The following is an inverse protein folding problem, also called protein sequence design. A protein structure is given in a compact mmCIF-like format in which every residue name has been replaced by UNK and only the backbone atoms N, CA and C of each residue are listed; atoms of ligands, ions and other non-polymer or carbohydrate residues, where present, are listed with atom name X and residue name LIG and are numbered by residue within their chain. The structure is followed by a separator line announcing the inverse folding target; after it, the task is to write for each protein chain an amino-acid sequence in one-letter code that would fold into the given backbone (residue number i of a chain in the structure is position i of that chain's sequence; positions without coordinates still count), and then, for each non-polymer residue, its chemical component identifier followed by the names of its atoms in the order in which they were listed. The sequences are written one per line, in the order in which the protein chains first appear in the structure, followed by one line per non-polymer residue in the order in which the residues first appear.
data_IF_796450101016
#
_entry.id   IF_796450101016
#
_cell.length_a   1.000
_cell.length_b   1.000
_cell.length_c   1.000
_cell.angle_alpha   90.00
_cell.angle_beta   90.00
_cell.angle_gamma   90.00
#
_symmetry.space_group_name_H-M   'P 1'
#
loop_
_entity.id
_entity.type
_entity.pdbx_description
1 polymer ?
#
# COMPACT_ATOMS: atom_id res chain seq x y z
N UNK A 1 -7.00 -5.65 -26.61
CA UNK A 1 -8.15 -7.20 -25.75
C UNK A 1 -7.02 -6.96 -25.08
N UNK A 2 -5.38 -7.93 -26.02
CA UNK A 2 -4.52 -8.34 -25.44
C UNK A 2 -3.74 -7.62 -25.06
N UNK A 3 -3.22 -6.09 -24.79
CA UNK A 3 -2.29 -5.07 -24.82
C UNK A 3 -2.89 -5.05 -23.32
N UNK A 4 -4.38 -4.94 -22.64
CA UNK A 4 -4.69 -4.62 -21.19
C UNK A 4 -4.00 -5.83 -20.48
N UNK A 5 -4.27 -7.04 -21.01
CA UNK A 5 -3.88 -8.02 -19.98
C UNK A 5 -2.62 -7.91 -20.04
N UNK A 6 -1.32 -7.85 -20.70
CA UNK A 6 0.13 -7.85 -20.29
C UNK A 6 0.27 -6.57 -19.84
N UNK A 7 -0.36 -5.54 -19.66
CA UNK A 7 -0.32 -4.39 -19.01
C UNK A 7 -0.65 -5.04 -17.30
N UNK A 8 -1.50 -5.42 -17.45
CA UNK A 8 -1.87 -5.97 -15.34
C UNK A 8 -0.87 -7.33 -15.21
N UNK A 9 -0.14 -7.53 -16.09
CA UNK A 9 0.82 -8.32 -15.88
C UNK A 9 2.45 -7.86 -15.34
N UNK A 10 2.63 -7.04 -16.10
CA UNK A 10 3.19 -6.16 -16.37
C UNK A 10 3.60 -5.38 -15.46
N UNK A 11 2.44 -5.06 -14.25
CA UNK A 11 2.98 -3.83 -13.11
C UNK A 11 4.01 -3.71 -12.06
N UNK A 12 4.31 -2.78 -12.16
CA UNK A 12 5.35 -2.86 -11.55
C UNK A 12 5.80 -0.98 -11.27
N UNK A 13 6.41 -1.13 -9.83
CA UNK A 13 6.95 0.44 -10.31
C UNK A 13 8.41 1.14 -10.61
N UNK A 14 8.80 1.45 -11.09
CA UNK A 14 10.34 1.94 -11.56
C UNK A 14 11.32 1.30 -11.05
N UNK A 15 12.60 1.44 -11.25
CA UNK A 15 13.24 1.05 -9.81
C UNK A 15 13.94 1.47 -8.74
N UNK A 16 14.07 3.22 -9.38
CA UNK A 16 14.00 4.24 -8.17
C UNK A 16 12.77 4.34 -7.50
N UNK A 17 11.67 4.03 -7.65
CA UNK A 17 10.56 4.10 -6.58
C UNK A 17 10.99 2.94 -5.55
N UNK A 18 10.94 1.74 -6.61
CA UNK A 18 10.82 0.54 -5.64
C UNK A 18 12.18 1.24 -4.45
N UNK A 19 13.58 1.67 -4.79
CA UNK A 19 14.57 1.96 -4.11
C UNK A 19 14.08 2.99 -3.01
N UNK A 20 13.70 4.02 -3.47
CA UNK A 20 13.15 4.53 -2.82
C UNK A 20 12.16 4.66 -1.58
N UNK A 21 11.14 3.40 -1.73
CA UNK A 21 9.96 2.89 -0.74
C UNK A 21 10.92 2.00 0.09
N UNK A 22 11.70 1.10 -0.21
CA UNK A 22 12.25 0.30 0.34
C UNK A 22 13.18 1.24 1.70
N UNK A 23 13.72 2.31 0.83
CA UNK A 23 14.63 3.18 2.06
C UNK A 23 14.15 3.99 3.22
N UNK A 24 12.53 3.73 2.75
CA UNK A 24 11.57 4.04 4.10
C UNK A 24 11.03 3.17 4.69
N UNK A 25 11.10 1.85 4.63
CA UNK A 25 10.34 0.74 5.41
C UNK A 25 11.23 0.83 7.02
N UNK A 26 10.84 -0.12 7.53
CA UNK A 26 11.16 -0.44 8.76
C UNK A 26 10.95 -1.02 9.61
N UNK A 27 11.32 -2.53 9.47
CA UNK A 27 11.08 -3.58 10.42
C UNK A 27 10.89 -4.64 9.81
N UNK A 28 9.83 -5.21 10.25
CA UNK A 28 9.21 -6.36 9.83
C UNK A 28 7.98 -5.63 8.75
N UNK A 29 8.43 -5.68 7.32
CA UNK A 29 7.53 -5.38 5.95
C UNK A 29 6.44 -6.31 5.40
N UNK A 30 5.35 -5.51 5.53
CA UNK A 30 4.23 -6.64 4.94
C UNK A 30 4.03 -5.75 3.38
N UNK A 31 4.04 -6.24 2.48
CA UNK A 31 3.64 -5.59 0.95
C UNK A 31 2.18 -6.46 0.59
N UNK A 32 1.35 -5.28 0.42
CA UNK A 32 -0.09 -5.80 0.77
C UNK A 32 -0.72 -5.05 -0.68
N UNK A 33 -0.85 -6.09 -1.68
CA UNK A 33 -1.55 -5.40 -3.10
C UNK A 33 -0.13 -5.24 -4.13
N UNK A 34 0.83 -6.43 -3.90
CA UNK A 34 2.66 -5.89 -4.55
C UNK A 34 2.65 -6.30 -5.89
N UNK A 35 1.66 -6.66 -6.69
CA UNK A 35 1.70 -7.26 -8.17
C UNK A 35 3.07 -7.58 -8.53
N UNK A 36 3.70 -7.05 -9.18
CA UNK A 36 5.31 -7.81 -9.42
C UNK A 36 6.42 -7.43 -8.58
N UNK A 37 6.08 -6.22 -7.54
CA UNK A 37 7.13 -5.69 -6.89
C UNK A 37 7.42 -7.23 -5.75
N UNK A 38 8.83 -7.21 -5.80
CA UNK A 38 9.25 -8.06 -4.71
C UNK A 38 9.68 -7.43 -3.25
N UNK A 39 9.04 -6.21 -3.18
CA UNK A 39 9.34 -5.31 -1.90
C UNK A 39 9.02 -6.26 -0.91
N UNK A 40 9.48 -5.84 0.75
CA UNK A 40 8.91 -6.43 2.13
C UNK A 40 9.02 -7.65 1.99
N UNK A 41 8.99 -8.50 3.50
CA UNK A 41 9.56 -9.49 3.76
C UNK A 41 8.22 -10.90 3.76
N UNK A 42 7.26 -10.29 3.68
CA UNK A 42 6.16 -11.06 3.31
C UNK A 42 4.97 -10.12 2.37
N UNK A 43 5.01 -10.78 1.03
CA UNK A 43 4.06 -9.97 0.11
C UNK A 43 2.65 -10.80 0.19
N UNK A 44 1.42 -10.29 0.14
CA UNK A 44 0.08 -10.60 -0.22
C UNK A 44 -0.49 -10.49 -1.32
N UNK A 45 -1.12 -10.54 -2.31
CA UNK A 45 -2.13 -9.97 -3.58
C UNK A 45 -3.26 -11.03 -3.62
N UNK A 46 -3.93 -11.14 -4.13
CA UNK A 46 -5.07 -11.87 -4.85
C UNK A 46 -4.60 -12.54 -5.90
N UNK A 47 -4.22 -11.73 -6.82
CA UNK A 47 -4.28 -12.15 -8.19
C UNK A 47 -2.72 -12.36 -8.66
N UNK A 48 -1.63 -11.61 -8.09
CA UNK A 48 -0.34 -12.19 -8.35
C UNK A 48 0.50 -13.22 -8.13
N UNK A 49 1.07 -13.90 -9.24
CA UNK A 49 1.95 -15.05 -8.93
C UNK A 49 3.53 -14.75 -8.03
N UNK A 50 3.88 -13.39 -8.41
CA UNK A 50 5.16 -13.27 -7.46
C UNK A 50 4.44 -12.67 -5.96
N UNK A 51 3.57 -13.54 -5.48
CA UNK A 51 3.51 -13.09 -3.90
C UNK A 51 3.65 -14.44 -3.13
N UNK A 52 4.15 -14.22 -1.83
CA UNK A 52 4.26 -15.36 -1.02
C UNK A 52 2.62 -16.23 -0.38
N UNK A 53 1.71 -15.19 -0.56
CA UNK A 53 0.36 -15.33 0.63
C UNK A 53 -0.58 -14.54 -1.06
N UNK A 54 -1.50 -15.74 -1.21
CA UNK A 54 -2.45 -15.26 -2.14
C UNK A 54 -3.79 -14.97 -1.05
N UNK A 55 -4.16 -13.81 -0.77
CA UNK A 55 -4.72 -13.47 0.04
C UNK A 55 -5.70 -12.27 -0.66
N UNK A 56 -7.11 -12.08 -0.02
CA UNK A 56 -7.39 -10.53 -0.17
C UNK A 56 -7.14 -9.62 0.95
N UNK A 57 -6.57 -8.26 0.55
CA UNK A 57 -6.14 -7.49 1.04
C UNK A 57 -7.49 -7.13 2.16
N UNK A 58 -8.74 -6.83 1.69
CA UNK A 58 -10.07 -6.55 2.82
C UNK A 58 -10.12 -7.47 3.84
N UNK A 59 -9.55 -8.53 4.00
CA UNK A 59 -9.86 -9.99 4.83
C UNK A 59 -8.21 -10.17 5.18
N UNK A 60 -7.11 -9.45 5.47
CA UNK A 60 -5.67 -10.11 5.79
C UNK A 60 -6.13 -11.68 6.59
N UNK A 61 -4.89 -12.47 5.97
CA UNK A 61 -5.18 -13.90 7.01
C UNK A 61 -3.55 -13.55 8.05
N UNK A 62 -3.67 -12.54 8.58
CA UNK A 62 -2.51 -12.51 9.62
C UNK A 62 -3.50 -11.95 10.77
N UNK A 63 -2.02 -11.92 11.90
CA UNK A 63 -3.16 -11.57 13.12
C UNK A 63 -2.56 -9.72 13.39
N UNK A 64 -3.01 -9.63 14.45
CA UNK A 64 -3.12 -7.94 15.35
C UNK A 64 -1.82 -7.60 15.10
N UNK A 65 -1.62 -6.37 15.10
CA UNK A 65 -0.30 -6.19 15.07
C UNK A 65 1.21 -6.49 15.19
N UNK A 66 1.34 -7.41 13.88
CA UNK A 66 2.44 -8.08 13.50
C UNK A 66 3.69 -7.50 12.64
N UNK A 67 3.00 -6.53 11.88
CA UNK A 67 3.85 -5.29 11.15
C UNK A 67 4.59 -3.93 11.70
N UNK A 68 5.44 -3.80 11.61
CA UNK A 68 6.66 -2.14 11.77
C UNK A 68 5.78 -1.45 10.41
N UNK A 69 5.99 -1.86 9.36
CA UNK A 69 5.50 -1.58 7.74
C UNK A 69 4.58 -2.39 6.95
N UNK A 70 4.07 -1.37 6.79
CA UNK A 70 2.80 -1.88 5.65
C UNK A 70 3.13 -1.14 4.27
N UNK A 71 3.44 -1.50 3.00
CA UNK A 71 3.53 -1.13 1.73
C UNK A 71 2.25 -1.28 1.06
N UNK A 72 1.53 -0.59 0.17
CA UNK A 72 0.13 -0.53 -0.04
C UNK A 72 0.12 -0.02 -1.62
N UNK A 73 -0.27 -0.58 -2.80
CA UNK A 73 -0.32 0.00 -3.86
C UNK A 73 -1.31 -0.20 -4.54
N UNK A 74 -2.74 -0.12 -3.94
CA UNK A 74 -4.06 -0.35 -4.46
C UNK A 74 -4.68 -0.05 -5.96
N UNK A 75 -5.76 -0.55 -6.23
CA UNK A 75 -6.22 -0.19 -7.66
C UNK A 75 -6.35 1.70 -7.53
N UNK A 76 -6.55 2.30 -8.66
CA UNK A 76 -6.71 3.94 -8.26
C UNK A 76 -7.86 3.95 -8.46
N UNK A 77 -8.78 3.19 -8.77
CA UNK A 77 -10.43 3.38 -8.94
C UNK A 77 -11.08 2.10 -8.04
N UNK A 78 -11.09 2.65 -6.87
CA UNK A 78 -11.86 1.74 -5.79
C UNK A 78 -12.78 2.38 -5.07
N UNK A 79 -14.07 1.72 -4.60
CA UNK A 79 -14.62 1.96 -4.22
C UNK A 79 -14.43 2.70 -2.60
N UNK A 80 -15.01 3.56 -2.02
CA UNK A 80 -14.99 4.03 -0.63
C UNK A 80 -15.30 3.16 0.42
N UNK A 81 -16.22 2.34 0.23
CA UNK A 81 -16.08 1.53 1.40
C UNK A 81 -15.11 0.17 1.08
N UNK A 82 -14.71 -0.14 0.16
CA UNK A 82 -13.15 -0.96 0.18
C UNK A 82 -12.36 -0.09 0.61
N UNK A 83 -11.94 1.14 0.56
CA UNK A 83 -11.00 1.67 0.93
C UNK A 83 -11.17 2.22 2.55
N UNK A 84 -11.92 1.99 3.23
CA UNK A 84 -12.26 1.82 4.24
C UNK A 84 -11.85 0.86 5.24
N UNK A 85 -12.68 -0.54 4.76
CA UNK A 85 -11.87 -1.59 4.47
C UNK A 85 -10.55 -2.16 4.31
N UNK A 86 -9.67 -1.60 3.05
CA UNK A 86 -8.73 -1.88 3.18
C UNK A 86 -8.03 -0.86 4.07
N UNK A 87 -7.82 0.11 4.32
CA UNK A 87 -7.44 0.85 5.68
C UNK A 87 -8.08 0.32 7.26
N UNK A 88 -8.20 -0.07 7.35
CA UNK A 88 -8.81 -1.22 8.48
C UNK A 88 -8.46 -2.06 8.96
N UNK A 89 -7.85 -3.04 7.94
CA UNK A 89 -7.01 -3.85 8.04
C UNK A 89 -5.67 -3.98 8.06
N UNK A 90 -5.63 -2.92 7.35
CA UNK A 90 -3.78 -2.08 7.39
C UNK A 90 -3.49 -1.90 8.62
N UNK A 91 -4.25 -0.88 8.91
CA UNK A 91 -4.21 -0.46 10.77
C UNK A 91 -4.44 -1.61 11.71
N UNK A 92 -5.41 -2.86 11.53
CA UNK A 92 -5.38 -4.03 12.53
C UNK A 92 -3.82 -4.80 12.44
N UNK A 93 -3.24 -4.90 11.38
CA UNK A 93 -2.21 -5.60 11.14
C UNK A 93 -0.60 -5.00 11.55
N UNK A 94 -0.87 -3.22 11.26
CA UNK A 94 0.61 -2.66 11.87
C UNK A 94 0.27 -2.76 13.79
N UNK A 95 1.59 -2.72 14.20
CA UNK A 95 1.57 -2.21 15.26
C UNK A 95 1.67 -1.07 15.53
N UNK A 96 1.29 -0.05 16.80
CA UNK A 96 1.63 1.25 17.29
C UNK A 96 3.03 1.47 16.48
N UNK A 97 2.29 3.00 16.38
CA UNK A 97 3.82 3.34 15.79
C UNK A 97 4.65 2.92 14.60
N UNK A 98 4.01 1.87 13.83
CA UNK A 98 3.74 1.80 12.14
C UNK A 98 3.78 2.55 11.30
N UNK A 99 4.56 2.11 10.17
CA UNK A 99 4.04 2.93 8.91
C UNK A 99 3.55 2.16 8.01
N UNK A 100 2.50 2.69 7.18
CA UNK A 100 1.83 2.40 6.02
C UNK A 100 2.43 3.62 4.80
N UNK A 101 3.25 2.94 3.72
CA UNK A 101 3.71 3.88 2.76
C UNK A 101 2.72 3.22 1.71
N UNK A 102 1.93 4.36 1.25
CA UNK A 102 0.65 3.57 0.76
C UNK A 102 0.68 5.16 -0.74
N UNK A 103 0.91 4.42 -1.78
CA UNK A 103 0.52 5.05 -3.13
C UNK A 103 -0.60 4.96 -3.39
N UNK A 104 -1.70 5.91 -3.99
CA UNK A 104 -2.67 6.66 -3.94
C UNK A 104 -3.13 8.22 -4.39
N UNK A 105 -4.39 7.85 -5.21
CA UNK A 105 -4.93 8.98 -5.85
C UNK A 105 -6.08 9.11 -5.03
N UNK A 106 -5.93 9.06 -3.86
CA UNK A 106 -6.73 9.57 -2.72
C UNK A 106 -6.29 9.28 -1.16
N UNK A 107 -7.37 10.10 -0.51
CA UNK A 107 -6.86 10.81 1.12
C UNK A 107 -6.90 9.71 1.99
N UNK A 108 -6.04 8.65 2.68
CA UNK A 108 -5.77 7.45 3.60
C UNK A 108 -6.36 8.23 4.68
N UNK A 109 -7.53 8.90 4.88
CA UNK A 109 -8.07 9.00 6.56
C UNK A 109 -8.46 7.84 7.38
N UNK A 110 -8.25 8.01 8.17
CA UNK A 110 -8.50 6.97 9.13
C UNK A 110 -8.39 7.41 10.40
N UNK A 111 -9.38 7.05 12.08
CA UNK A 111 -9.27 6.95 12.86
C UNK A 111 -7.95 6.23 13.37
N UNK A 112 -7.19 7.11 14.10
CA UNK A 112 -5.78 6.01 14.70
C UNK A 112 -4.58 6.02 13.61
N UNK A 113 -4.80 6.90 12.26
CA UNK A 113 -3.70 6.70 11.44
C UNK A 113 -3.24 8.22 11.53
N UNK A 114 -1.99 8.86 11.32
CA UNK A 114 -1.85 10.27 11.10
C UNK A 114 -1.20 9.90 9.73
N UNK A 115 -1.28 11.52 9.24
CA UNK A 115 -0.71 11.18 7.58
C UNK A 115 0.44 12.20 8.04
N UNK A 116 1.80 11.50 8.45
CA UNK A 116 3.24 12.46 8.59
C UNK A 116 3.30 13.07 7.49
N UNK A 117 3.32 12.68 6.05
CA UNK A 117 4.05 13.11 5.01
C UNK A 117 3.30 12.48 3.89
N UNK A 118 3.29 13.92 2.78
CA UNK A 118 2.72 13.70 1.13
C UNK A 118 4.28 13.57 0.48
N UNK A 119 4.08 12.79 -0.20
CA UNK A 119 4.96 13.02 -1.48
C UNK A 119 4.84 12.82 -2.41
N UNK A 120 5.29 14.19 -3.31
CA UNK A 120 4.54 14.17 -4.87
C UNK A 120 5.77 13.41 -5.84
N UNK A 121 5.79 12.29 -6.39
CA UNK A 121 6.89 12.05 -7.43
C UNK A 121 7.07 12.28 -8.65
N UNK A 122 8.40 13.18 -8.74
CA UNK A 122 8.27 13.91 -9.99
C UNK A 122 8.77 12.80 -11.28
N UNK A 123 9.09 11.45 -10.97
CA UNK A 123 8.82 10.65 -12.05
C UNK A 123 7.39 10.66 -13.00
N UNK A 124 5.95 11.03 -12.07
CA UNK A 124 5.26 10.92 -12.47
C UNK A 124 4.79 12.00 -13.89
N UNK A 125 4.38 11.10 -15.50
CA UNK A 125 3.93 12.23 -15.81
C UNK A 125 2.41 12.05 -15.48
N UNK A 126 1.99 13.26 -15.82
CA UNK A 126 0.71 13.52 -15.35
C UNK A 126 -0.25 12.76 -16.25
N UNK A 127 -0.94 11.72 -16.33
CA UNK A 127 -2.18 11.12 -16.69
C UNK A 127 -2.80 12.41 -16.21
N UNK A 128 -4.07 12.67 -17.65
CA UNK A 128 -5.45 13.77 -17.65
C UNK A 128 -6.07 13.66 -16.16
N UNK A 129 -6.40 12.92 -15.68
CA UNK A 129 -7.20 12.87 -14.41
C UNK A 129 -6.81 12.64 -12.80
N UNK A 130 -5.35 11.50 -12.67
CA UNK A 130 -5.21 11.27 -11.28
C UNK A 130 -3.29 11.56 -11.25
N UNK A 131 -2.88 12.12 -10.27
CA UNK A 131 -1.83 11.95 -9.57
C UNK A 131 -1.77 11.25 -8.60
N UNK A 132 -0.75 10.08 -8.80
CA UNK A 132 -0.27 9.30 -7.36
C UNK A 132 0.22 9.83 -6.50
N UNK A 133 -0.12 10.02 -4.82
CA UNK A 133 0.96 10.51 -4.49
C UNK A 133 1.15 9.10 -3.31
N UNK A 134 2.34 9.20 -2.91
CA UNK A 134 3.22 8.55 -2.02
C UNK A 134 2.91 9.04 -0.29
N UNK A 135 1.81 8.47 0.43
CA UNK A 135 1.40 9.15 1.74
C UNK A 135 2.11 7.96 2.77
N UNK A 136 2.75 8.60 3.52
CA UNK A 136 3.57 7.64 4.70
C UNK A 136 2.78 8.46 5.96
N UNK A 137 1.91 7.12 6.41
CA UNK A 137 0.82 7.64 7.58
C UNK A 137 1.39 6.69 8.91
N UNK A 138 1.37 6.96 9.78
CA UNK A 138 1.34 5.90 11.20
C UNK A 138 0.22 6.00 11.88
N UNK A 139 0.83 4.97 12.63
CA UNK A 139 -0.31 4.29 13.61
C UNK A 139 -0.27 5.01 14.86
N UNK A 140 -1.59 5.20 15.52
CA UNK A 140 -1.28 6.08 16.49
C UNK A 140 -1.86 5.42 17.63
N UNK A 141 -1.74 5.60 18.99
CA UNK A 141 -2.43 5.32 20.34
C UNK A 141 -3.23 5.90 20.47
N UNK A 142 -4.34 6.12 21.01
CA UNK A 142 -5.58 7.15 20.92
C UNK A 142 -6.53 7.02 19.70
N UNK A 143 -8.05 8.04 20.12
CA UNK A 143 -8.01 8.48 18.66
C UNK A 143 -8.29 10.22 18.98
N UNK A 144 -7.60 10.96 18.25
CA UNK A 144 -7.86 12.20 18.22
C UNK A 144 -8.72 12.41 17.22
N UNK A 145 -9.67 11.70 16.79
CA UNK A 145 -10.61 12.20 15.66
C UNK A 145 -11.72 11.27 16.22
#
# INVERSE_FOLDING_TARGET
MANKLKYRKAWSWPQRVEDFIASQARGFTIHVMNGNSKLGDLRIDKYSEDTDIRGDALALPLKDEVADTVICDPPWAMDDRLKIKLLSEIRRILKFGGLLILNATWSPKMPGMVIEEILVPEWQLMTFHHIALIFKVRKVKGSLF
#
